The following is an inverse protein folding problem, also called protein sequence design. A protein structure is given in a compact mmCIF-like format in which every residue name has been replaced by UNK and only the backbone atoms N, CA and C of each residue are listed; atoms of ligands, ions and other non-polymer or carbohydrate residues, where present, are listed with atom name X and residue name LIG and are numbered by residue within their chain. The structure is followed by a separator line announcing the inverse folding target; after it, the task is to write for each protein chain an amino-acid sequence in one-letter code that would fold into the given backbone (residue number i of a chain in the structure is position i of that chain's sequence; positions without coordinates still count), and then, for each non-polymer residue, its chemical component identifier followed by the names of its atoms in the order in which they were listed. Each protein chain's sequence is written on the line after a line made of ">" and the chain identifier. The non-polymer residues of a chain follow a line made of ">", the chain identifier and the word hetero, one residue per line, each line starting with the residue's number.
data_IF_403712736232
#
_entry.id   IF_403712736232
#
_cell.length_a   1.000
_cell.length_b   1.000
_cell.length_c   1.000
_cell.angle_alpha   90.00
_cell.angle_beta   90.00
_cell.angle_gamma   90.00
#
_symmetry.space_group_name_H-M   'P 1'
#
loop_
_entity.id
_entity.type
_entity.pdbx_description
1 polymer ?
#
# COMPACT_ATOMS: atom_id res chain seq x y z
N UNK A 1 -8.75 -14.23 4.39
CA UNK A 1 -8.49 -13.04 3.79
C UNK A 1 -9.36 -11.91 4.58
N UNK A 2 -8.37 -10.72 4.85
CA UNK A 2 -8.35 -9.80 6.02
C UNK A 2 -8.90 -8.52 5.68
N UNK A 3 -10.05 -7.67 5.46
CA UNK A 3 -9.83 -6.33 5.36
C UNK A 3 -8.61 -5.15 6.17
N UNK A 4 -8.49 -4.43 5.26
CA UNK A 4 -6.81 -3.81 5.80
C UNK A 4 -7.57 -2.27 6.08
N UNK A 5 -8.55 -1.86 5.38
CA UNK A 5 -8.48 -0.66 5.41
C UNK A 5 -9.09 0.02 3.65
N UNK A 6 -9.88 1.37 3.63
CA UNK A 6 -9.83 1.85 2.38
C UNK A 6 -9.55 2.69 1.51
N UNK A 7 -9.33 2.52 0.38
CA UNK A 7 -8.24 4.38 -0.47
C UNK A 7 -9.66 4.90 -0.35
N UNK A 8 -9.14 6.13 -0.80
CA UNK A 8 -9.11 7.36 -1.19
C UNK A 8 -9.22 7.38 -2.63
N UNK A 9 -11.00 6.83 -3.67
CA UNK A 9 -10.48 6.97 -4.84
C UNK A 9 -10.11 7.79 -5.77
N UNK A 10 -10.53 9.63 -5.24
CA UNK A 10 -10.00 10.17 -5.62
C UNK A 10 -8.50 10.66 -5.29
N UNK A 11 -7.73 10.44 -4.34
CA UNK A 11 -6.09 10.35 -4.36
C UNK A 11 -5.90 9.02 -5.28
N UNK A 12 -6.58 8.32 -5.26
CA UNK A 12 -5.50 6.99 -6.01
C UNK A 12 -5.90 7.06 -7.59
N UNK A 13 -6.94 8.00 -8.28
CA UNK A 13 -7.23 7.91 -9.48
C UNK A 13 -6.17 8.42 -10.32
N UNK A 14 -5.22 9.09 -9.61
CA UNK A 14 -3.65 9.13 -10.47
C UNK A 14 -3.06 8.04 -10.74
N UNK A 15 -3.63 6.82 -10.34
CA UNK A 15 -2.67 5.30 -10.99
C UNK A 15 -3.73 4.87 -11.90
N UNK A 16 -5.31 5.02 -11.71
CA UNK A 16 -6.48 5.05 -12.90
C UNK A 16 -7.27 5.29 -12.19
N UNK A 17 -8.41 5.69 -13.62
CA UNK A 17 -9.36 6.15 -13.23
C UNK A 17 -10.24 5.26 -12.93
N UNK A 18 -10.14 3.80 -13.20
CA UNK A 18 -11.26 3.02 -13.24
C UNK A 18 -11.19 1.73 -12.02
N UNK A 19 -11.24 2.39 -11.06
CA UNK A 19 -11.25 1.88 -9.45
C UNK A 19 -12.48 1.15 -9.15
N UNK A 20 -12.86 -0.32 -9.04
CA UNK A 20 -13.89 -0.63 -8.99
C UNK A 20 -14.71 -0.90 -7.25
N UNK A 21 -13.80 -0.82 -6.60
CA UNK A 21 -13.77 -0.70 -5.07
C UNK A 21 -12.88 -0.15 -3.96
N UNK A 22 -13.00 0.56 -3.36
CA UNK A 22 -12.34 1.12 -1.86
C UNK A 22 -11.94 0.20 -1.15
N UNK A 23 -12.58 -1.01 -0.89
CA UNK A 23 -12.07 -1.94 -0.25
C UNK A 23 -10.55 -2.27 -0.44
N UNK A 24 -9.48 -2.60 0.45
CA UNK A 24 -8.47 -3.39 0.22
C UNK A 24 -7.91 -4.46 1.36
N UNK A 25 -8.33 -5.41 0.61
CA UNK A 25 -7.37 -6.84 1.59
C UNK A 25 -6.13 -7.15 1.54
N UNK A 26 -5.94 -8.20 2.42
CA UNK A 26 -4.67 -8.93 2.41
C UNK A 26 -4.67 -10.45 2.56
N UNK A 27 -4.24 -11.17 1.67
CA UNK A 27 -4.73 -12.76 1.24
C UNK A 27 -4.18 -13.31 2.57
N UNK A 28 -4.55 -14.80 2.59
CA UNK A 28 -4.07 -15.52 4.00
C UNK A 28 -2.84 -15.81 4.08
N UNK A 29 -2.08 -15.99 2.05
CA UNK A 29 -0.84 -16.47 2.19
C UNK A 29 0.11 -15.44 2.33
N UNK A 30 -0.17 -14.40 2.12
CA UNK A 30 0.45 -12.54 2.29
C UNK A 30 0.41 -12.58 3.84
N UNK A 31 -0.90 -13.00 4.68
CA UNK A 31 -0.55 -12.77 6.12
C UNK A 31 0.06 -13.68 6.76
N UNK A 32 0.59 -14.80 6.11
CA UNK A 32 1.67 -16.21 6.21
C UNK A 32 2.96 -15.63 6.12
N UNK A 33 2.85 -14.97 5.13
CA UNK A 33 4.38 -14.73 4.86
C UNK A 33 5.26 -13.18 5.70
N UNK A 34 4.35 -12.54 5.88
CA UNK A 34 4.37 -11.44 7.29
C UNK A 34 4.85 -12.03 8.42
N UNK A 35 3.81 -13.16 8.96
CA UNK A 35 4.35 -13.51 10.31
C UNK A 35 5.42 -14.43 10.07
N UNK A 36 5.81 -15.09 9.01
CA UNK A 36 7.38 -16.18 9.03
C UNK A 36 8.51 -15.19 9.24
N UNK A 37 8.43 -13.95 8.29
CA UNK A 37 9.61 -12.98 8.41
C UNK A 37 9.37 -11.37 9.59
N UNK A 38 8.01 -11.96 10.31
CA UNK A 38 8.13 -10.86 11.43
C UNK A 38 7.60 -11.90 12.62
N UNK A 39 7.89 -13.08 13.18
CA UNK A 39 6.61 -13.30 14.02
C UNK A 39 6.01 -13.00 14.97
N UNK A 40 6.50 -11.76 15.80
CA UNK A 40 5.76 -11.09 16.98
C UNK A 40 5.24 -9.73 16.66
N UNK A 41 5.19 -9.27 15.24
CA UNK A 41 4.34 -7.62 15.19
C UNK A 41 3.30 -7.67 14.05
N UNK A 42 2.31 -8.65 13.78
CA UNK A 42 1.62 -8.54 12.81
C UNK A 42 0.57 -7.32 13.05
N UNK A 43 0.17 -7.31 14.29
CA UNK A 43 -1.09 -6.43 14.74
C UNK A 43 -0.56 -4.98 14.61
N UNK A 44 0.36 -5.05 15.01
CA UNK A 44 1.84 -3.39 14.50
C UNK A 44 1.37 -3.16 12.94
N UNK A 45 1.83 -4.17 12.36
CA UNK A 45 2.04 -4.23 10.94
C UNK A 45 0.75 -3.98 10.66
N UNK A 46 -0.73 -4.69 10.98
CA UNK A 46 -1.74 -4.71 10.27
C UNK A 46 -2.55 -3.20 10.56
N UNK A 47 -1.81 -2.45 12.24
CA UNK A 47 -2.48 -0.79 12.02
C UNK A 47 -2.12 0.01 11.14
N UNK A 48 -0.24 -0.81 10.84
CA UNK A 48 0.28 0.51 9.79
C UNK A 48 0.14 0.39 8.17
N UNK A 49 -0.45 -1.02 8.43
CA UNK A 49 -0.79 -1.02 6.43
C UNK A 49 -2.57 -0.50 6.36
N UNK A 50 -2.84 -0.18 7.18
CA UNK A 50 -3.97 0.15 7.13
C UNK A 50 -4.19 1.63 7.34
N UNK A 51 -2.68 2.37 8.20
CA UNK A 51 -2.76 3.80 7.95
C UNK A 51 -1.89 4.03 6.64
N UNK A 52 -1.17 3.21 5.80
CA UNK A 52 -0.72 3.42 4.58
C UNK A 52 -1.39 3.67 3.35
N UNK A 53 -2.30 3.03 3.63
CA UNK A 53 -3.17 2.45 2.53
C UNK A 53 -4.81 3.98 2.63
N UNK A 54 -5.37 4.07 3.86
CA UNK A 54 -5.93 5.03 4.62
C UNK A 54 -5.36 6.40 4.36
N UNK A 55 -3.99 6.89 4.18
CA UNK A 55 -3.65 7.92 4.64
C UNK A 55 -2.00 8.55 3.99
N UNK A 56 -1.82 7.86 2.74
CA UNK A 56 -0.51 7.93 1.76
C UNK A 56 0.08 9.26 1.86
N UNK A 57 1.68 8.88 2.37
CA UNK A 57 2.02 10.47 2.13
C UNK A 57 2.79 10.43 0.52
N UNK A 58 3.32 9.36 -0.20
CA UNK A 58 3.25 9.20 -1.53
C UNK A 58 2.87 8.44 -2.25
N UNK A 59 2.17 8.30 -3.12
CA UNK A 59 1.76 7.64 -4.40
C UNK A 59 2.58 7.07 -5.60
N UNK A 60 3.21 6.11 -5.74
CA UNK A 60 4.55 6.46 -6.89
C UNK A 60 4.39 5.57 -8.27
N UNK A 61 4.43 6.27 -9.18
CA UNK A 61 4.48 5.38 -10.87
C UNK A 61 4.72 3.84 -10.46
N UNK A 62 4.05 2.82 -10.82
CA UNK A 62 5.27 1.39 -11.02
C UNK A 62 4.88 1.07 -12.79
N UNK A 63 5.66 -0.02 -12.82
CA UNK A 63 5.77 -0.60 -14.36
C UNK A 63 4.64 -1.14 -14.55
N UNK A 64 3.91 -1.71 -13.20
CA UNK A 64 2.52 -2.49 -13.14
C UNK A 64 1.45 -1.87 -13.49
N UNK A 65 0.38 -1.87 -14.70
CA UNK A 65 -1.05 -1.96 -14.31
C UNK A 65 -1.37 -1.77 -13.29
N UNK A 66 -2.03 -0.83 -12.98
CA UNK A 66 -3.59 -0.88 -11.75
C UNK A 66 -2.81 -0.86 -10.10
N UNK A 67 -1.57 -0.60 -10.43
CA UNK A 67 -0.86 -1.03 -9.34
C UNK A 67 0.00 0.12 -8.59
N UNK A 68 -0.43 0.46 -7.11
CA UNK A 68 0.05 1.47 -6.84
C UNK A 68 1.04 1.07 -5.86
N UNK A 69 2.38 1.98 -6.01
CA UNK A 69 3.83 2.03 -4.84
C UNK A 69 2.99 3.18 -3.78
N UNK A 70 2.92 2.89 -2.62
CA UNK A 70 2.46 3.53 -1.78
C UNK A 70 3.47 3.51 -0.70
N UNK A 71 3.73 4.84 -0.03
CA UNK A 71 4.68 5.23 1.14
C UNK A 71 4.11 6.01 2.03
N UNK A 72 4.75 5.91 3.25
CA UNK A 72 4.56 6.46 4.28
C UNK A 72 5.17 6.16 5.83
N UNK A 73 5.32 7.59 6.45
CA UNK A 73 6.28 7.62 7.43
C UNK A 73 5.50 7.47 8.83
N UNK A 74 5.33 6.71 9.32
CA UNK A 74 4.47 6.44 10.89
C UNK A 74 5.18 6.81 12.09
N UNK A 75 4.95 7.64 12.46
CA UNK A 75 5.54 8.63 13.45
C UNK A 75 5.02 7.74 14.83
N UNK A 76 3.87 7.09 15.18
CA UNK A 76 3.69 5.76 16.13
C UNK A 76 4.36 4.58 16.25
N UNK A 77 5.69 4.80 15.40
CA UNK A 77 6.21 3.43 15.29
C UNK A 77 7.92 4.22 15.06
N UNK A 78 8.14 4.89 15.77
CA UNK A 78 9.31 5.00 15.88
C UNK A 78 10.16 5.74 14.20
N UNK A 79 9.46 6.67 14.26
CA UNK A 79 9.55 7.62 12.18
C UNK A 79 9.75 6.00 11.41
N UNK A 80 8.78 5.47 11.79
CA UNK A 80 9.48 4.26 10.70
C UNK A 80 8.87 4.42 9.07
N UNK A 81 9.34 3.97 7.98
CA UNK A 81 9.21 4.61 6.77
C UNK A 81 8.90 2.98 5.83
N UNK A 82 7.69 3.09 5.49
CA UNK A 82 7.27 1.72 5.00
C UNK A 82 6.85 2.28 3.50
N UNK A 83 7.12 0.67 2.60
CA UNK A 83 6.72 0.92 0.99
C UNK A 83 5.66 -0.29 1.08
N UNK A 84 4.35 -0.34 0.71
CA UNK A 84 3.42 -1.09 -0.13
C UNK A 84 2.98 -1.17 -1.03
N UNK A 85 3.10 -2.29 -1.67
CA UNK A 85 2.25 -2.38 -3.16
C UNK A 85 0.80 -2.53 -3.29
N UNK A 86 -0.37 -1.60 -3.49
CA UNK A 86 -1.30 -2.00 -3.85
C UNK A 86 -2.30 -2.32 -4.99
N UNK A 87 -2.37 -3.80 -5.84
CA UNK A 87 -3.12 -3.46 -6.65
C UNK A 87 -4.58 -3.53 -6.77
N UNK A 88 -4.67 -2.69 -7.89
CA UNK A 88 -5.98 -1.85 -8.05
C UNK A 88 -7.08 -2.65 -8.85
N UNK A 89 -8.13 -3.24 -7.75
CA UNK A 89 -9.20 -3.79 -8.76
C UNK A 89 -9.99 -2.93 -10.04
N UNK A 90 -9.67 -3.59 -10.95
CA UNK A 90 -10.20 -2.48 -12.57
C UNK A 90 -11.84 -3.23 -13.00
N UNK A 91 -12.58 -2.40 -14.00
CA UNK A 91 -13.81 -2.83 -14.55
C UNK A 91 -13.27 -4.15 -15.51
N UNK A 92 -12.47 -4.21 -15.71
CA UNK A 92 -11.36 -5.84 -16.54
C UNK A 92 -11.54 -7.16 -15.55
N UNK A 93 -11.02 -6.74 -14.27
CA UNK A 93 -10.67 -7.69 -13.30
C UNK A 93 -12.00 -8.60 -12.82
N UNK A 94 -11.95 -9.54 -12.14
CA UNK A 94 -12.90 -10.17 -11.41
C UNK A 94 -13.81 -9.44 -10.66
N UNK A 95 -15.27 -9.27 -10.71
CA UNK A 95 -15.89 -8.11 -9.92
C UNK A 95 -16.02 -8.81 -8.24
N UNK A 96 -16.04 -9.66 -8.05
CA UNK A 96 -15.72 -10.21 -6.74
C UNK A 96 -14.52 -9.98 -6.14
N UNK A 97 -13.26 -9.62 -6.56
CA UNK A 97 -11.77 -9.49 -6.49
C UNK A 97 -12.57 -7.56 -5.40
N UNK A 98 -11.32 -7.61 -4.85
CA UNK A 98 -11.09 -6.20 -4.24
C UNK A 98 -9.69 -5.72 -4.36
N UNK A 99 -9.50 -4.44 -3.63
CA UNK A 99 -8.01 -4.10 -3.62
C UNK A 99 -7.51 -4.49 -2.91
N UNK A 100 -6.01 -5.28 -3.20
CA UNK A 100 -5.23 -6.28 -2.55
C UNK A 100 -3.76 -5.24 -2.26
N UNK A 101 -2.85 -5.89 -0.54
CA UNK A 101 -1.98 -5.69 -0.91
C UNK A 101 -1.17 -7.05 -0.85
N UNK A 102 -0.08 -6.60 -2.51
CA UNK A 102 0.87 -7.29 -2.55
C UNK A 102 2.20 -7.74 -2.05
N UNK A 103 2.67 -5.98 -1.32
CA UNK A 103 3.83 -6.34 -0.43
C UNK A 103 3.79 -5.23 0.41
N UNK A 104 4.45 -5.90 1.92
CA UNK A 104 4.26 -4.95 2.78
C UNK A 104 6.08 -5.15 3.33
N UNK A 105 6.63 -3.54 3.36
CA UNK A 105 7.83 -3.32 3.61
C UNK A 105 8.07 -2.28 4.74
N UNK A 106 8.61 -2.77 5.81
CA UNK A 106 9.83 -1.11 6.41
C UNK A 106 11.02 -0.97 5.73
N UNK A 107 11.10 -0.26 5.25
CA UNK A 107 12.49 0.16 4.39
C UNK A 107 13.51 0.89 5.28
N UNK A 108 14.51 1.62 4.82
CA UNK A 108 15.55 2.30 5.48
C UNK A 108 15.52 3.74 4.78
N UNK A 109 15.92 4.99 5.63
CA UNK A 109 15.93 5.86 4.64
C UNK A 109 16.17 6.15 3.35
N UNK A 110 17.46 5.54 3.30
CA UNK A 110 18.18 5.50 2.01
C UNK A 110 17.19 4.90 1.26
N UNK A 111 16.54 4.06 1.25
CA UNK A 111 15.77 3.74 0.20
C UNK A 111 14.87 4.37 0.33
N UNK A 112 14.47 4.86 1.18
CA UNK A 112 12.99 5.92 0.88
C UNK A 112 13.42 7.42 -0.17
N UNK A 113 14.94 7.82 0.37
CA UNK A 113 15.35 9.06 -0.15
C UNK A 113 15.46 8.50 -1.99
N UNK A 114 16.06 7.12 -2.00
CA UNK A 114 16.18 7.03 -3.67
C UNK A 114 15.08 6.72 -4.09
N UNK A 115 13.55 5.98 -3.29
CA UNK A 115 12.33 6.35 -4.21
C UNK A 115 12.08 7.15 -4.67
N UNK A 116 11.72 8.74 -3.76
CA UNK A 116 11.02 10.13 -3.96
C UNK A 116 12.34 10.32 -5.24
N UNK A 117 13.60 10.06 -5.21
CA UNK A 117 14.56 10.91 -6.25
C UNK A 117 14.18 10.58 -7.37
N UNK A 118 14.33 9.04 -7.80
CA UNK A 118 14.38 8.52 -9.06
C UNK A 118 13.32 7.99 -9.45
N UNK A 119 11.57 8.47 -8.86
CA UNK A 119 10.80 7.93 -9.36
C UNK A 119 9.53 9.03 -9.70
N UNK A 120 8.75 9.06 -10.24
CA UNK A 120 7.25 9.48 -10.59
C UNK A 120 6.63 9.87 -9.40
N UNK A 121 6.53 10.98 -8.61
CA UNK A 121 5.65 11.29 -7.27
C UNK A 121 4.40 11.27 -8.19
N UNK A 122 3.05 10.39 -7.83
CA UNK A 122 1.95 10.91 -8.75
C UNK A 122 0.96 11.44 -8.08
N UNK A 123 1.10 11.35 -6.02
CA UNK A 123 0.36 12.03 -5.51
C UNK A 123 1.90 12.39 -4.28
N UNK A 124 1.56 13.24 -3.55
CA UNK A 124 2.25 13.59 -2.30
C UNK A 124 1.42 14.53 -1.39
N UNK A 125 0.96 14.05 0.20
CA UNK A 125 0.27 14.49 1.09
C UNK A 125 1.37 15.79 1.34
N UNK A 126 -0.34 17.05 1.22
CA UNK A 126 0.27 18.30 1.50
C UNK A 126 0.63 18.71 3.46
#
# INVERSE_FOLDING_TARGET
>A
MRTIGKIDRKIYSCITKDIVTDEVIITDERIQHIRERHPNDYECYYDAMKEIVEYPDYLIETNKSNTALVLKEIIAVNNKVFKVVVRLNTSTDNPQYKNSIITFMKINEKEWKRLLKNKTILYKRE
#
